data_IF_224003411508
#
_entry.id   IF_224003411508
#
_cell.length_a   1.000
_cell.length_b   1.000
_cell.length_c   1.000
_cell.angle_alpha   90.00
_cell.angle_beta   90.00
_cell.angle_gamma   90.00
#
_symmetry.space_group_name_H-M   'P 1'
#
loop_
_entity.id
_entity.type
_entity.pdbx_description
1 polymer ?
#
# COMPACT_ATOMS: atom_id res chain seq x y z
N UNK A 1 -3.61 -5.89 -3.18
CA UNK A 1 -2.74 -6.12 -3.72
C UNK A 1 -2.00 -4.67 -4.44
N UNK A 2 -0.38 -4.46 -4.61
CA UNK A 2 0.45 -3.63 -4.16
C UNK A 2 0.04 -2.29 -5.21
N UNK A 3 -0.03 -1.08 -4.83
CA UNK A 3 -0.06 0.31 -5.21
C UNK A 3 0.68 0.77 -5.21
N UNK A 4 1.61 0.85 -6.36
CA UNK A 4 3.09 1.61 -6.73
C UNK A 4 2.39 2.73 -6.63
N UNK A 5 3.69 3.52 -5.96
CA UNK A 5 3.33 5.17 -6.40
C UNK A 5 3.85 5.77 -7.85
N UNK A 6 3.41 6.78 -8.51
CA UNK A 6 4.16 7.24 -9.35
C UNK A 6 5.03 8.26 -8.90
N UNK A 7 5.93 8.21 -9.98
CA UNK A 7 7.49 8.87 -9.55
C UNK A 7 8.16 8.59 -8.88
N UNK A 8 7.99 7.20 -8.15
CA UNK A 8 9.27 6.79 -7.77
C UNK A 8 9.98 5.49 -8.32
N UNK A 9 11.29 5.21 -7.80
CA UNK A 9 12.03 4.90 -8.58
C UNK A 9 13.11 3.93 -8.22
N UNK A 10 13.17 2.43 -9.02
CA UNK A 10 14.00 1.32 -8.08
C UNK A 10 15.50 1.84 -7.99
N UNK A 11 15.91 2.10 -6.36
CA UNK A 11 17.68 2.04 -6.32
C UNK A 11 18.24 1.54 -7.14
N UNK A 12 17.94 -0.02 -7.72
CA UNK A 12 19.21 -0.76 -8.53
C UNK A 12 18.44 -0.81 -9.93
N UNK A 13 19.11 -1.06 -10.73
CA UNK A 13 18.94 -1.30 -11.99
C UNK A 13 18.21 -2.45 -12.59
N UNK A 14 16.78 -2.33 -12.03
CA UNK A 14 15.73 -2.97 -12.49
C UNK A 14 14.35 -2.52 -12.93
N UNK A 15 13.67 -3.39 -13.68
CA UNK A 15 12.75 -2.67 -14.07
C UNK A 15 11.42 -2.37 -12.87
N UNK A 16 10.51 -1.33 -12.97
CA UNK A 16 9.48 -1.12 -11.69
C UNK A 16 8.52 -2.58 -12.07
N UNK A 17 7.68 -3.01 -11.19
CA UNK A 17 7.15 -4.03 -11.19
C UNK A 17 6.15 -3.17 -9.60
N UNK A 18 4.83 -2.87 -10.18
CA UNK A 18 3.49 -2.86 -9.38
C UNK A 18 2.74 -3.70 -10.12
N UNK A 19 1.17 -4.11 -9.31
CA UNK A 19 0.46 -4.99 -9.43
C UNK A 19 -0.44 -3.85 -9.55
N UNK A 20 -1.13 -3.57 -11.10
CA UNK A 20 -2.28 -2.49 -11.43
C UNK A 20 -1.23 -1.72 -12.02
N UNK A 21 -2.70 -0.38 -12.07
CA UNK A 21 -2.45 1.03 -12.18
C UNK A 21 -1.54 1.75 -11.12
N UNK A 22 -0.76 2.21 -11.22
CA UNK A 22 0.25 2.93 -9.92
C UNK A 22 -0.51 4.08 -9.68
N UNK A 23 -1.14 4.54 -8.44
CA UNK A 23 -1.71 5.60 -7.54
C UNK A 23 -0.62 6.75 -7.99
N UNK A 24 -1.21 7.84 -8.87
CA UNK A 24 -1.04 9.30 -8.71
C UNK A 24 -0.27 10.28 -7.08
N UNK A 25 -0.68 9.65 -6.00
CA UNK A 25 -0.29 10.28 -4.94
C UNK A 25 -0.95 9.39 -3.63
N UNK A 26 -0.65 10.13 -2.43
CA UNK A 26 -1.20 9.64 -1.10
C UNK A 26 -2.53 9.24 -1.01
N UNK A 27 -3.48 10.46 -1.37
CA UNK A 27 -5.16 10.46 -1.79
C UNK A 27 -5.92 8.83 -2.08
N UNK A 28 -5.19 9.19 -3.37
CA UNK A 28 -5.42 7.97 -4.44
C UNK A 28 -5.08 6.60 -3.79
N UNK A 29 -3.82 6.21 -3.37
CA UNK A 29 -3.61 5.22 -1.78
C UNK A 29 -4.55 5.05 -0.67
N UNK A 30 -5.19 5.78 -0.23
CA UNK A 30 -5.54 6.13 1.13
C UNK A 30 -7.09 5.38 0.63
N UNK A 31 -7.58 6.07 -0.35
CA UNK A 31 -8.85 5.79 -0.82
C UNK A 31 -9.11 4.40 -1.73
N UNK A 32 -8.44 3.62 -2.00
CA UNK A 32 -8.47 2.23 -2.75
C UNK A 32 -7.84 1.45 -1.64
N UNK A 33 -6.89 1.58 -0.72
CA UNK A 33 -6.66 0.78 0.07
C UNK A 33 -8.21 0.80 1.13
N UNK A 34 -8.82 2.16 2.05
CA UNK A 34 -9.96 1.72 2.45
C UNK A 34 -11.21 0.97 1.69
N UNK A 35 -11.47 1.29 0.58
CA UNK A 35 -12.18 0.61 -0.39
C UNK A 35 -11.76 -1.24 -0.12
N UNK A 36 -10.38 -1.59 -0.27
CA UNK A 36 -9.74 -2.87 -0.67
C UNK A 36 -10.19 -3.37 1.02
N UNK A 37 -9.57 -3.00 1.95
CA UNK A 37 -9.80 -3.35 2.93
C UNK A 37 -11.19 -3.93 3.62
N UNK A 38 -11.98 -2.51 3.58
CA UNK A 38 -13.41 -2.82 3.90
C UNK A 38 -14.11 -3.96 3.49
N UNK A 39 -13.65 -4.46 1.53
CA UNK A 39 -14.28 -5.09 0.99
C UNK A 39 -13.97 -6.62 1.62
N UNK A 40 -12.46 -6.34 2.05
CA UNK A 40 -12.02 -8.06 3.16
C UNK A 40 -12.28 -7.83 4.32
N UNK A 41 -12.97 -6.82 4.92
CA UNK A 41 -13.66 -6.98 6.01
C UNK A 41 -15.25 -7.37 5.98
N UNK A 42 -15.60 -7.27 5.40
CA UNK A 42 -17.59 -7.67 5.19
C UNK A 42 -17.14 -9.18 5.04
N UNK A 43 -15.73 -10.08 4.47
CA UNK A 43 -15.98 -11.27 4.19
C UNK A 43 -16.09 -11.99 5.50
N UNK A 44 -17.49 -12.84 6.12
CA UNK A 44 -17.20 -13.62 7.39
C UNK A 44 -16.07 -14.55 7.89
N UNK A 45 -15.79 -14.74 6.70
CA UNK A 45 -15.02 -16.21 6.74
C UNK A 45 -13.26 -15.60 6.67
N UNK A 46 -12.88 -14.39 7.01
CA UNK A 46 -11.41 -13.57 6.67
C UNK A 46 -11.51 -13.48 8.09
N UNK A 47 -10.35 -13.77 9.27
CA UNK A 47 -10.18 -13.31 10.30
C UNK A 47 -9.33 -11.52 10.42
N UNK A 48 -8.97 -11.16 8.77
CA UNK A 48 -8.08 -10.52 8.96
C UNK A 48 -7.27 -10.34 7.39
N UNK A 49 -6.35 -9.58 7.50
CA UNK A 49 -5.07 -9.52 5.80
C UNK A 49 -4.22 -9.13 6.62
N UNK A 50 -2.90 -9.29 5.60
CA UNK A 50 -1.49 -8.74 5.93
C UNK A 50 -0.97 -8.15 4.89
N UNK A 51 -0.91 -6.72 4.82
CA UNK A 51 -0.27 -5.55 3.96
C UNK A 51 1.24 -6.41 3.77
N UNK A 52 1.60 -6.74 2.51
CA UNK A 52 2.65 -7.11 1.94
C UNK A 52 2.79 -5.82 1.15
N UNK A 53 3.71 -4.68 0.94
CA UNK A 53 4.88 -4.68 1.42
C UNK A 53 4.99 -3.45 2.65
N UNK A 54 6.32 -3.49 4.03
CA UNK A 54 6.29 -1.94 4.48
C UNK A 54 7.25 -1.06 3.78
N UNK A 55 8.21 -1.31 3.37
CA UNK A 55 9.33 -0.50 2.39
C UNK A 55 9.54 -1.27 0.94
N UNK A 56 9.60 -0.29 -0.22
CA UNK A 56 9.86 -0.96 -1.37
C UNK A 56 11.84 -1.83 -1.40
N UNK A 57 11.59 -2.65 -2.08
CA UNK A 57 12.95 -3.89 -2.76
C UNK A 57 12.88 -3.78 -4.25
N UNK A 58 14.30 -3.55 -4.00
CA UNK A 58 14.43 -3.93 -5.92
C UNK A 58 13.58 -2.77 -6.52
N UNK A 59 13.05 -3.93 -7.52
CA UNK A 59 12.11 -2.60 -8.45
C UNK A 59 10.89 -3.12 -8.01
N UNK A 60 10.45 -3.71 -6.55
CA UNK A 60 8.98 -3.46 -6.13
C UNK A 60 8.73 -2.09 -5.66
N UNK A 61 8.11 -1.23 -6.02
CA UNK A 61 8.01 -0.18 -5.51
C UNK A 61 6.46 0.14 -4.56
N UNK A 62 5.83 -1.32 -4.18
CA UNK A 62 4.90 -1.20 -3.43
C UNK A 62 4.66 -1.01 -1.54
N UNK A 63 5.80 -0.48 -1.14
CA UNK A 63 5.96 -0.28 0.28
C UNK A 63 5.17 0.72 0.75
N UNK A 64 4.76 0.96 1.88
CA UNK A 64 4.41 1.88 2.63
C UNK A 64 5.69 3.20 3.09
N UNK A 65 6.94 2.86 2.80
CA UNK A 65 8.63 3.32 2.21
C UNK A 65 9.24 3.15 1.69
N UNK A 66 9.67 4.25 0.95
CA UNK A 66 11.07 3.63 -0.04
C UNK A 66 12.39 3.26 0.73
N UNK A 67 12.61 2.81 -0.09
CA UNK A 67 13.83 2.04 -0.27
C UNK A 67 15.15 2.27 1.22
N UNK A 68 14.68 3.67 1.39
CA UNK A 68 15.42 4.38 2.19
C UNK A 68 14.82 4.76 3.65
N UNK A 69 13.59 3.96 3.73
CA UNK A 69 12.50 4.04 4.95
C UNK A 69 11.85 5.01 5.16
N UNK A 70 11.80 6.00 4.14
CA UNK A 70 11.24 7.45 4.33
C UNK A 70 9.38 7.10 4.15
N UNK A 71 9.06 7.65 4.75
CA UNK A 71 7.02 7.43 4.68
C UNK A 71 6.50 7.95 3.09
N UNK A 72 6.11 6.73 2.45
CA UNK A 72 5.46 7.47 1.57
C UNK A 72 4.16 7.79 1.76
N UNK A 73 3.20 7.73 2.44
CA UNK A 73 1.98 7.87 2.94
C UNK A 73 2.23 7.52 4.31
N UNK A 74 1.22 8.62 4.87
CA UNK A 74 1.13 8.85 6.56
C UNK A 74 0.83 7.55 7.17
N UNK A 75 1.96 7.09 8.41
CA UNK A 75 1.24 5.92 9.44
C UNK A 75 0.00 6.06 9.59
N UNK A 76 -0.15 7.25 10.38
CA UNK A 76 -1.51 7.61 11.13
C UNK A 76 -2.53 7.63 10.39
N UNK A 77 -2.31 7.60 9.08
CA UNK A 77 -4.05 8.14 8.01
C UNK A 77 -4.04 6.08 7.85
N UNK A 78 -3.35 5.26 7.76
CA UNK A 78 -3.18 3.72 7.82
C UNK A 78 -3.69 3.40 9.14
N UNK A 79 -3.40 3.73 10.09
CA UNK A 79 -3.98 3.26 11.38
C UNK A 79 -5.24 3.38 11.72
N UNK A 80 -5.60 4.67 11.29
CA UNK A 80 -6.88 5.60 11.14
C UNK A 80 -8.09 4.33 10.60
N UNK A 81 -7.30 3.90 8.87
CA UNK A 81 -8.18 2.91 8.13
C UNK A 81 -8.68 1.78 9.06
N UNK A 82 -7.47 1.26 10.01
CA UNK A 82 -7.25 -0.22 10.43
C UNK A 82 -8.51 0.17 11.72
N UNK A 83 -8.18 1.36 12.44
CA UNK A 83 -9.29 1.28 13.32
C UNK A 83 -11.02 1.35 13.30
N UNK A 84 -10.85 1.53 11.75
CA UNK A 84 -11.98 1.86 11.57
C UNK A 84 -13.35 0.93 10.90
N UNK A 85 -12.18 -0.53 10.63
CA UNK A 85 -12.68 -1.90 10.16
C UNK A 85 -12.65 -2.65 11.41
N UNK A 86 -13.91 -3.30 11.26
CA UNK A 86 -14.18 -5.00 12.08
C UNK A 86 -14.16 -5.87 11.43
N UNK A 87 -13.15 -7.09 11.89
CA UNK A 87 -12.95 -8.55 11.59
C UNK A 87 -13.90 -9.51 11.86
#
# INVERSE_FOLDING_TARGET
WGCGFKGFRPTVDREIMVYGPPVLDEYEFLTRYRETIKAISECKYLAGFCYTQLYDIEGELNGYMTYEREWKVDPEKVAKIHRAIDF
#
